data_IF_837506072885
#
_entry.id   IF_837506072885
#
_cell.length_a   1.000
_cell.length_b   1.000
_cell.length_c   1.000
_cell.angle_alpha   90.00
_cell.angle_beta   90.00
_cell.angle_gamma   90.00
#
_symmetry.space_group_name_H-M   'P 1'
#
loop_
_entity.id
_entity.type
_entity.pdbx_description
1 polymer ?
#
# COMPACT_ATOMS: atom_id res chain seq x y z
N UNK A 1 2.44 -0.37 -12.63
CA UNK A 1 2.53 -0.36 -11.52
C UNK A 1 1.25 -0.98 -10.26
N UNK A 2 2.01 -1.53 -9.66
CA UNK A 2 0.89 -1.61 -8.05
C UNK A 2 1.95 -1.99 -7.25
N UNK A 3 1.24 -1.47 -5.97
CA UNK A 3 1.93 -2.08 -4.65
C UNK A 3 0.53 -1.99 -3.76
N UNK A 4 0.53 -2.92 -2.72
CA UNK A 4 -0.09 -3.13 -1.91
C UNK A 4 0.10 -3.06 -0.10
N UNK A 5 -0.69 -2.42 0.82
CA UNK A 5 -0.40 -2.21 1.79
C UNK A 5 -0.91 -2.12 2.93
N UNK A 6 -0.16 -3.68 3.88
CA UNK A 6 -1.08 -3.88 4.84
C UNK A 6 -1.07 -2.66 6.10
N UNK A 7 -2.21 -2.11 6.78
CA UNK A 7 -2.19 -0.96 7.80
C UNK A 7 -3.04 -1.43 9.02
N UNK A 8 -3.03 -1.15 10.24
CA UNK A 8 -3.73 -1.94 11.28
C UNK A 8 -4.62 -0.61 11.68
N UNK A 9 -5.82 -1.26 12.27
CA UNK A 9 -7.16 -0.73 12.61
C UNK A 9 -6.44 0.57 13.16
N UNK A 10 -5.17 0.85 14.08
CA UNK A 10 -4.84 2.23 14.95
C UNK A 10 -4.41 3.12 13.95
N UNK A 11 -4.26 2.61 12.98
CA UNK A 11 -3.07 3.47 12.25
C UNK A 11 -3.75 4.22 10.77
N UNK A 12 -5.28 3.92 10.73
CA UNK A 12 -6.11 4.37 9.77
C UNK A 12 -5.82 5.63 9.36
N UNK A 13 -5.86 6.28 10.63
CA UNK A 13 -5.82 7.86 10.55
C UNK A 13 -4.29 8.56 9.75
N UNK A 14 -3.16 8.00 10.13
CA UNK A 14 -2.07 8.31 9.48
C UNK A 14 -2.09 7.76 8.16
N UNK A 15 -2.85 6.58 7.39
CA UNK A 15 -2.53 6.17 6.32
C UNK A 15 -3.46 6.95 5.29
N UNK A 16 -4.14 7.37 6.24
CA UNK A 16 -5.02 8.55 5.49
C UNK A 16 -4.68 9.84 4.74
N UNK A 17 -4.10 10.60 5.99
CA UNK A 17 -3.02 11.26 5.76
C UNK A 17 -2.12 11.52 4.56
N UNK A 18 -1.38 9.88 4.82
CA UNK A 18 -0.32 9.81 3.20
C UNK A 18 -0.97 9.88 2.38
N UNK A 19 -2.25 8.93 2.49
CA UNK A 19 -3.33 8.54 0.75
C UNK A 19 -4.03 10.17 0.17
N UNK A 20 -3.72 11.54 1.15
CA UNK A 20 -4.05 12.59 0.50
C UNK A 20 -2.69 13.35 0.01
N UNK A 21 -1.37 12.90 0.17
CA UNK A 21 -0.31 13.28 -0.62
C UNK A 21 -0.38 13.40 -2.33
N UNK A 22 0.05 14.62 -2.41
CA UNK A 22 -0.26 15.08 -3.58
C UNK A 22 -0.04 13.71 -5.06
N UNK A 23 1.31 13.34 -4.68
CA UNK A 23 2.06 12.03 -5.40
C UNK A 23 1.19 10.98 -5.92
N UNK A 24 0.39 10.35 -4.40
CA UNK A 24 -0.26 9.17 -3.99
C UNK A 24 -1.70 8.99 -4.14
N UNK A 25 -2.50 10.76 -4.19
CA UNK A 25 -3.59 11.38 -4.26
C UNK A 25 -4.12 10.67 -5.42
N UNK A 26 -3.05 11.54 -6.78
CA UNK A 26 -3.14 11.37 -8.05
C UNK A 26 -2.97 9.89 -8.64
N UNK A 27 -2.99 9.03 -8.07
CA UNK A 27 -2.82 7.81 -8.60
C UNK A 27 -4.43 6.88 -8.42
N UNK A 28 -4.80 5.67 -8.99
CA UNK A 28 -5.84 5.11 -8.26
C UNK A 28 -5.68 4.16 -7.16
N UNK A 29 -6.25 4.81 -6.12
CA UNK A 29 -6.06 4.07 -4.65
C UNK A 29 -7.80 3.21 -4.12
N UNK A 30 -7.42 1.99 -3.76
CA UNK A 30 -8.23 1.87 -3.57
C UNK A 30 -8.39 0.51 -1.88
N UNK A 31 -9.06 1.08 -1.03
CA UNK A 31 -9.27 0.70 0.42
C UNK A 31 -9.80 -0.55 0.85
N UNK A 32 -9.83 -1.60 1.12
CA UNK A 32 -10.87 -2.92 1.56
C UNK A 32 -10.42 -3.28 2.95
N UNK A 33 -10.99 -3.52 3.89
CA UNK A 33 -10.78 -4.70 5.16
C UNK A 33 -10.43 -5.74 4.96
N UNK A 34 -9.74 -6.27 5.26
CA UNK A 34 -9.33 -7.56 4.87
C UNK A 34 -10.73 -8.71 5.39
N UNK A 35 -11.84 -8.34 6.57
CA UNK A 35 -12.89 -9.31 6.32
C UNK A 35 -13.59 -9.33 5.39
N UNK A 36 -14.01 -7.96 4.18
CA UNK A 36 -14.61 -7.89 3.13
C UNK A 36 -14.36 -8.53 2.02
N UNK A 37 -12.19 -9.02 2.55
CA UNK A 37 -11.67 -9.85 1.22
C UNK A 37 -11.99 -11.22 1.72
N UNK A 38 -12.79 -11.62 2.59
CA UNK A 38 -12.11 -13.00 3.18
C UNK A 38 -11.25 -13.49 4.13
N UNK A 39 -10.52 -12.18 4.25
CA UNK A 39 -8.95 -12.28 5.28
C UNK A 39 -9.18 -12.66 6.28
N UNK A 40 -8.95 -13.21 6.89
CA UNK A 40 -8.60 -13.38 8.40
C UNK A 40 -7.56 -12.91 9.53
N UNK A 41 -7.88 -11.89 9.52
CA UNK A 41 -6.79 -10.34 9.68
C UNK A 41 -8.17 -8.99 10.13
N UNK A 42 -7.65 -8.49 11.02
CA UNK A 42 -8.28 -7.28 11.50
C UNK A 42 -7.51 -5.62 10.85
N UNK A 43 -6.79 -6.21 9.76
CA UNK A 43 -6.15 -5.24 8.87
C UNK A 43 -6.83 -4.63 7.48
N UNK A 44 -6.58 -3.49 7.60
CA UNK A 44 -6.83 -2.70 5.91
C UNK A 44 -5.90 -2.70 5.31
N UNK A 45 -6.46 -3.07 4.04
CA UNK A 45 -5.53 -3.12 2.76
C UNK A 45 -5.53 -2.07 1.79
N UNK A 46 -4.31 -1.56 1.20
CA UNK A 46 -4.84 -0.08 0.32
C UNK A 46 -3.94 -0.92 -0.63
N UNK A 47 -4.01 -0.96 -1.61
CA UNK A 47 -4.15 -0.75 -3.07
C UNK A 47 -3.80 0.50 -3.98
N UNK A 48 -2.97 0.85 -4.56
CA UNK A 48 -2.48 1.75 -5.13
C UNK A 48 -1.80 1.40 -6.63
N UNK A 49 -2.10 2.02 -7.24
CA UNK A 49 -2.16 1.70 -9.01
C UNK A 49 -1.55 2.80 -9.44
N UNK A 50 -0.59 3.02 -10.47
CA UNK A 50 0.38 4.02 -10.64
C UNK A 50 1.73 3.90 -11.53
N UNK A 51 2.08 5.19 -11.58
CA UNK A 51 3.42 5.32 -11.93
C UNK A 51 4.49 4.94 -10.53
N UNK A 52 5.28 3.87 -11.21
CA UNK A 52 6.55 3.84 -9.62
C UNK A 52 6.95 5.16 -9.10
N UNK A 53 7.14 6.15 -9.55
CA UNK A 53 7.45 6.90 -8.16
C UNK A 53 6.52 7.44 -7.45
N UNK A 54 5.25 7.31 -7.73
CA UNK A 54 4.17 7.36 -6.82
C UNK A 54 4.00 6.48 -5.46
N UNK A 55 4.30 4.91 -6.00
CA UNK A 55 4.33 3.78 -5.39
C UNK A 55 5.35 3.52 -4.37
N UNK A 56 6.90 4.45 -5.32
CA UNK A 56 7.71 4.47 -4.04
C UNK A 56 7.63 5.43 -2.73
N UNK A 57 6.98 6.76 -3.36
CA UNK A 57 6.36 7.65 -2.36
C UNK A 57 6.05 7.26 -1.10
N UNK A 58 4.72 6.67 -1.66
CA UNK A 58 3.83 6.10 -0.80
C UNK A 58 4.83 4.84 0.23
N UNK A 59 4.94 4.18 -0.32
CA UNK A 59 5.87 3.16 0.40
C UNK A 59 7.28 3.67 1.61
N UNK A 60 7.78 5.01 0.80
CA UNK A 60 8.85 5.73 2.43
C UNK A 60 7.52 6.59 2.80
N UNK A 61 6.64 7.01 2.71
CA UNK A 61 5.07 7.35 3.55
C UNK A 61 4.78 6.41 4.28
N UNK A 62 4.47 5.38 4.29
CA UNK A 62 4.24 4.33 4.94
C UNK A 62 5.04 3.67 5.77
N UNK A 63 6.50 3.81 6.04
CA UNK A 63 7.18 3.26 6.68
C UNK A 63 7.65 3.65 7.64
N UNK A 64 7.09 5.62 7.92
CA UNK A 64 6.85 6.10 9.21
C UNK A 64 8.21 7.61 9.00
N UNK A 65 7.57 8.77 8.89
CA UNK A 65 8.42 9.65 8.79
C UNK A 65 8.92 9.69 10.69
N UNK A 66 9.78 9.64 10.73
CA UNK A 66 10.68 9.54 11.69
C UNK A 66 11.63 10.64 11.52
N UNK A 67 10.81 12.26 12.04
CA UNK A 67 11.92 13.78 12.12
C UNK A 67 11.45 14.01 10.58
N UNK A 68 10.55 15.07 11.06
CA UNK A 68 10.37 16.43 9.98
C UNK A 68 11.64 17.02 10.09
N UNK A 69 12.12 17.16 8.51
CA UNK A 69 12.62 18.32 8.33
C UNK A 69 13.81 18.23 8.90
N UNK A 70 15.19 17.50 7.84
CA UNK A 70 16.40 18.39 7.67
C UNK A 70 16.19 19.09 6.15
N UNK A 71 16.70 20.04 6.01
CA UNK A 71 16.95 20.88 5.44
C UNK A 71 17.69 20.54 3.66
N UNK A 72 17.49 20.60 2.59
CA UNK A 72 17.71 21.06 2.07
C UNK A 72 19.29 20.83 1.42
N UNK A 73 20.00 19.41 1.17
CA UNK A 73 21.10 20.13 -0.51
C UNK A 73 20.71 19.41 -1.75
N UNK A 74 21.07 20.33 -2.97
CA UNK A 74 21.16 19.77 -4.05
C UNK A 74 22.14 19.18 -4.41
N UNK A 75 22.31 17.37 -4.47
CA UNK A 75 23.36 16.88 -4.77
C UNK A 75 22.94 15.90 -6.16
N UNK A 76 23.65 16.26 -7.22
CA UNK A 76 23.90 15.51 -8.59
C UNK A 76 24.13 14.02 -8.04
N UNK A 77 23.59 12.96 -8.77
CA UNK A 77 24.43 11.77 -9.64
C UNK A 77 24.17 10.72 -8.64
N UNK A 78 23.42 10.00 -8.57
CA UNK A 78 23.53 8.40 -8.35
C UNK A 78 23.29 7.75 -9.47
N UNK A 79 24.42 6.79 -10.00
CA UNK A 79 23.89 6.07 -11.10
C UNK A 79 23.72 4.56 -9.91
N UNK A 80 22.84 3.72 -10.67
CA UNK A 80 22.72 1.87 -9.81
C UNK A 80 22.26 1.76 -11.49
N UNK A 81 22.79 1.33 -12.19
CA UNK A 81 23.69 0.05 -11.74
C UNK A 81 23.41 -1.18 -11.21
N UNK A 82 22.50 -1.90 -12.13
CA UNK A 82 22.08 -3.40 -12.21
C UNK A 82 22.63 -4.03 -10.74
N UNK A 83 21.53 -4.38 -10.39
CA UNK A 83 21.55 -6.16 -9.96
C UNK A 83 21.40 -5.78 -8.51
N UNK A 84 20.44 -6.67 -7.79
CA UNK A 84 20.84 -7.17 -6.64
C UNK A 84 19.88 -7.86 -5.95
N UNK A 85 19.40 -9.38 -5.84
CA UNK A 85 18.51 -10.32 -5.51
C UNK A 85 17.61 -9.99 -4.47
N UNK A 86 16.30 -9.82 -4.60
CA UNK A 86 15.88 -10.39 -3.45
C UNK A 86 15.85 -11.41 -2.58
N UNK A 87 15.97 -10.65 -1.41
CA UNK A 87 16.47 -12.39 -0.94
C UNK A 87 14.59 -12.50 -0.43
N UNK A 88 14.84 -14.32 -0.80
CA UNK A 88 13.39 -14.72 -0.23
C UNK A 88 13.56 -14.98 1.18
N UNK A 89 12.95 -14.54 1.95
CA UNK A 89 12.98 -14.87 3.47
C UNK A 89 11.27 -15.39 3.91
N UNK A 90 11.72 -16.56 4.50
CA UNK A 90 10.53 -17.89 4.99
C UNK A 90 9.74 -17.07 6.39
N UNK A 91 9.09 -17.73 6.15
CA UNK A 91 7.96 -17.17 8.09
C UNK A 91 9.19 -17.46 9.01
N UNK A 92 9.16 -16.84 10.41
CA UNK A 92 8.90 -17.07 11.60
C UNK A 92 8.61 -16.09 12.64
N UNK A 93 7.94 -16.08 13.12
CA UNK A 93 7.03 -16.00 14.48
C UNK A 93 7.81 -15.12 15.80
N UNK A 94 7.38 -14.06 16.31
CA UNK A 94 7.95 -13.49 17.04
C UNK A 94 8.47 -11.85 17.10
N UNK A 95 7.48 -11.14 17.85
CA UNK A 95 7.30 -10.69 18.99
C UNK A 95 8.53 -9.43 19.20
N UNK A 96 8.16 -8.10 19.24
CA UNK A 96 8.89 -7.06 19.89
C UNK A 96 9.87 -6.28 19.17
N UNK A 97 9.54 -5.05 18.30
CA UNK A 97 10.15 -3.99 18.92
C UNK A 97 9.00 -2.65 18.06
N UNK A 98 8.91 -1.71 19.11
CA UNK A 98 7.72 -0.78 18.49
C UNK A 98 8.21 -0.42 17.56
N UNK A 99 8.56 -0.14 16.06
CA UNK A 99 8.59 1.00 15.53
C UNK A 99 7.61 1.46 15.20
N UNK A 100 6.99 2.58 14.75
CA UNK A 100 6.36 3.25 14.58
C UNK A 100 5.85 3.84 12.66
N UNK A 101 5.94 2.32 12.31
CA UNK A 101 5.87 1.67 10.58
C UNK A 101 3.99 2.30 10.79
N UNK A 102 3.30 3.04 9.84
CA UNK A 102 2.01 3.60 9.15
C UNK A 102 1.45 1.93 8.94
N UNK A 103 2.61 1.24 7.84
CA UNK A 103 1.57 0.33 6.92
C UNK A 103 2.82 -0.34 6.29
N UNK A 104 2.98 -1.96 6.53
CA UNK A 104 3.55 -2.62 5.47
C UNK A 104 3.48 -3.10 4.25
N UNK A 105 4.49 -3.06 3.18
CA UNK A 105 4.15 -3.54 2.09
C UNK A 105 3.88 -5.05 1.80
N UNK A 106 2.98 -5.35 1.12
CA UNK A 106 3.22 -6.99 1.14
C UNK A 106 3.71 -7.82 0.37
N UNK A 107 4.14 -8.77 0.40
CA UNK A 107 4.78 -9.14 -0.73
C UNK A 107 4.40 -10.10 -1.99
N UNK A 108 5.24 -9.74 -3.04
CA UNK A 108 4.40 -9.99 -4.50
C UNK A 108 2.71 -10.82 -4.45
N UNK A 109 3.60 -12.36 -3.82
CA UNK A 109 2.40 -13.28 -3.72
C UNK A 109 1.27 -13.01 -3.05
N UNK A 110 1.17 -12.03 -1.53
CA UNK A 110 -0.20 -11.78 -1.04
C UNK A 110 -0.10 -10.23 -1.82
N UNK A 111 0.46 -9.94 -2.06
CA UNK A 111 0.05 -8.28 -2.50
C UNK A 111 -0.99 -8.68 -3.94
N UNK A 112 -0.55 -10.32 -4.83
CA UNK A 112 -1.40 -10.55 -5.90
C UNK A 112 -2.75 -10.97 -5.70
N UNK A 113 -2.67 -12.02 -4.05
CA UNK A 113 -3.95 -12.68 -3.87
C UNK A 113 -5.11 -11.33 -3.19
N UNK A 114 -4.32 -10.23 -2.93
CA UNK A 114 -5.42 -9.09 -2.36
C UNK A 114 -5.63 -8.16 -3.28
N UNK A 115 -4.97 -8.17 -4.17
CA UNK A 115 -5.40 -7.35 -5.98
C UNK A 115 -6.45 -7.59 -6.61
N UNK A 116 -5.96 -9.35 -6.72
CA UNK A 116 -7.17 -9.98 -7.20
C UNK A 116 -8.75 -10.17 -6.60
N UNK A 117 -8.42 -10.10 -5.03
CA UNK A 117 -9.89 -10.10 -4.12
C UNK A 117 -10.31 -8.51 -4.65
N UNK A 118 -9.53 -7.37 -4.73
CA UNK A 118 -10.08 -6.41 -4.53
C UNK A 118 -10.63 -5.98 -6.45
N UNK A 119 -9.90 -6.42 -6.57
CA UNK A 119 -10.54 -6.09 -8.35
C UNK A 119 -11.62 -6.87 -8.23
N UNK A 120 -11.66 -8.37 -8.07
CA UNK A 120 -13.28 -8.49 -8.37
C UNK A 120 -14.57 -8.22 -7.51
N UNK A 121 -14.17 -7.83 -6.48
CA UNK A 121 -15.07 -7.12 -5.35
C UNK A 121 -15.65 -5.95 -6.11
N UNK A 122 -15.00 -5.02 -6.87
CA UNK A 122 -15.05 -3.84 -7.81
C UNK A 122 -15.51 -4.02 -8.92
N UNK A 123 -15.25 -5.03 -10.00
CA UNK A 123 -16.30 -5.48 -10.77
C UNK A 123 -17.50 -5.99 -10.29
N UNK A 124 -17.71 -6.67 -9.51
CA UNK A 124 -19.08 -7.59 -9.05
C UNK A 124 -20.14 -5.96 -8.47
N UNK A 125 -19.31 -4.85 -7.80
CA UNK A 125 -20.29 -3.35 -7.45
C UNK A 125 -20.13 -3.16 -8.43
N UNK A 126 -19.80 -2.90 -9.60
CA UNK A 126 -20.13 -2.18 -10.83
C UNK A 126 -21.03 -2.67 -11.83
N UNK A 127 -21.12 -3.97 -12.22
CA UNK A 127 -22.09 -5.15 -12.55
C UNK A 127 -23.16 -4.75 -11.77
N UNK A 128 -23.23 -4.84 -10.75
CA UNK A 128 -24.68 -4.35 -9.66
C UNK A 128 -25.54 -2.79 -10.22
N UNK A 129 -24.78 -1.73 -10.05
CA UNK A 129 -25.20 -0.54 -9.97
C UNK A 129 -25.81 -0.66 -11.26
N UNK A 130 -25.20 -1.09 -12.54
CA UNK A 130 -25.83 -1.17 -13.83
C UNK A 130 -27.37 -1.35 -14.27
N UNK A 131 -27.79 -2.51 -13.14
CA UNK A 131 -29.07 -2.70 -13.07
C UNK A 131 -29.72 -2.43 -12.35
N UNK A 132 -29.34 -1.08 -11.68
CA UNK A 132 -30.15 -0.51 -10.07
C UNK A 132 -30.63 1.05 -11.47
N UNK A 133 -29.65 1.25 -12.33
CA UNK A 133 -30.11 3.02 -12.95
C UNK A 133 -30.61 2.03 -14.57
N UNK A 134 -30.93 1.27 -14.94
CA UNK A 134 -31.08 1.20 -15.97
C UNK A 134 -32.62 1.19 -16.13
N UNK A 135 -33.54 2.28 -16.33
CA UNK A 135 -34.79 2.30 -16.95
C UNK A 135 -34.56 3.69 -17.76
#
# INVERSE_FOLDING_TARGET
MYAVFSVEKNNIGKADEILKDDAVSRQSIAIRDASALGVDSENRYILIEGNEQAIKRAEELFKGIEEKLAEKEIGKGVKIESGEEFPEATEKKAEEVPKKEIGKKLPEKKAKEIYDKIKKEEENVAEGVGFIFGE
#
